data_IF_838633974642
#
_entry.id   IF_838633974642
#
_cell.length_a   1.000
_cell.length_b   1.000
_cell.length_c   1.000
_cell.angle_alpha   90.00
_cell.angle_beta   90.00
_cell.angle_gamma   90.00
#
_symmetry.space_group_name_H-M   'P 1'
#
loop_
_entity.id
_entity.type
_entity.pdbx_description
1 polymer ?
#
# COMPACT_ATOMS: atom_id res chain seq x y z
N UNK A 1 27.28 -19.61 -16.54
CA UNK A 1 27.94 -19.03 -14.93
C UNK A 1 28.06 -17.09 -15.29
N UNK A 2 29.06 -17.86 -16.47
CA UNK A 2 29.34 -15.89 -16.90
C UNK A 2 27.89 -15.28 -17.53
N UNK A 3 27.02 -15.89 -18.28
CA UNK A 3 26.15 -15.41 -18.85
C UNK A 3 25.17 -14.68 -17.92
N UNK A 4 25.08 -15.48 -16.45
CA UNK A 4 24.22 -15.24 -15.22
C UNK A 4 24.51 -13.96 -14.85
N UNK A 5 25.88 -13.47 -14.34
CA UNK A 5 26.93 -12.66 -14.09
C UNK A 5 26.06 -11.19 -15.06
N UNK A 6 26.73 -11.34 -16.63
CA UNK A 6 26.49 -10.43 -17.45
C UNK A 6 25.06 -10.01 -17.10
N UNK A 7 24.06 -10.86 -17.39
CA UNK A 7 22.58 -10.18 -17.17
C UNK A 7 22.14 -9.60 -15.94
N UNK A 8 22.56 -10.05 -14.81
CA UNK A 8 22.76 -9.74 -13.44
C UNK A 8 22.93 -7.92 -13.33
N UNK A 9 24.26 -8.06 -14.17
CA UNK A 9 25.14 -6.64 -13.93
C UNK A 9 24.49 -5.32 -15.05
N UNK A 10 24.05 -6.26 -16.51
CA UNK A 10 23.30 -5.26 -17.32
C UNK A 10 22.10 -5.12 -16.57
N UNK A 11 21.16 -5.48 -16.12
CA UNK A 11 19.35 -5.20 -15.31
C UNK A 11 20.01 -4.77 -14.48
N UNK A 12 21.08 -4.42 -13.46
CA UNK A 12 21.23 -3.91 -12.30
C UNK A 12 21.50 -2.33 -12.78
N UNK A 13 22.40 -2.35 -14.04
CA UNK A 13 22.75 -0.48 -14.84
C UNK A 13 21.73 0.04 -15.58
N UNK A 14 20.62 -1.20 -15.86
CA UNK A 14 19.52 -0.62 -16.66
C UNK A 14 18.87 0.41 -15.65
N UNK A 15 18.63 -0.75 -14.14
CA UNK A 15 17.87 -0.36 -13.09
C UNK A 15 17.86 1.05 -12.45
N UNK A 16 19.28 1.62 -12.41
CA UNK A 16 20.00 2.73 -11.78
C UNK A 16 20.00 4.07 -12.93
N UNK A 17 19.57 3.77 -14.06
CA UNK A 17 19.49 4.81 -15.14
C UNK A 17 17.75 4.57 -14.59
N UNK A 18 16.96 4.33 -14.82
CA UNK A 18 15.97 4.35 -14.77
C UNK A 18 15.55 4.70 -13.82
N UNK A 19 15.62 4.44 -12.61
CA UNK A 19 15.72 4.84 -11.48
C UNK A 19 16.05 6.19 -11.31
N UNK A 20 17.42 6.82 -11.72
CA UNK A 20 17.73 8.25 -11.79
C UNK A 20 16.73 9.71 -12.78
N UNK A 21 16.02 8.86 -13.86
CA UNK A 21 15.23 9.11 -14.88
C UNK A 21 13.53 9.37 -13.61
N UNK A 22 12.98 8.41 -12.98
CA UNK A 22 12.19 8.62 -12.10
C UNK A 22 12.57 9.23 -11.33
N UNK A 23 13.47 9.66 -10.59
CA UNK A 23 13.54 10.53 -9.32
C UNK A 23 13.70 12.28 -9.86
N UNK A 24 14.60 11.97 -11.38
CA UNK A 24 14.67 13.31 -11.61
C UNK A 24 13.42 14.20 -12.09
N UNK A 25 12.40 12.69 -12.99
CA UNK A 25 10.97 13.34 -13.33
C UNK A 25 10.03 13.95 -12.04
N UNK A 26 10.16 13.21 -10.96
CA UNK A 26 9.18 13.37 -9.58
C UNK A 26 10.24 14.55 -8.73
N UNK A 27 11.38 15.02 -9.02
CA UNK A 27 11.84 16.00 -8.06
C UNK A 27 11.81 17.39 -9.48
N UNK A 28 11.77 17.38 -10.85
CA UNK A 28 11.13 18.55 -11.51
C UNK A 28 9.33 18.93 -11.32
N UNK A 29 8.83 17.68 -11.48
CA UNK A 29 7.27 17.77 -11.32
C UNK A 29 6.53 17.96 -9.96
N UNK A 30 7.40 18.02 -8.93
CA UNK A 30 6.82 17.56 -7.43
C UNK A 30 5.16 16.80 -7.54
N UNK A 31 5.14 15.96 -8.58
CA UNK A 31 4.08 15.23 -8.18
C UNK A 31 3.97 14.07 -7.48
N UNK A 32 3.00 13.85 -6.65
CA UNK A 32 2.52 13.15 -5.72
C UNK A 32 2.40 11.55 -6.55
N UNK A 33 1.40 12.09 -7.74
CA UNK A 33 1.22 11.04 -8.61
C UNK A 33 2.07 10.13 -9.40
N UNK A 34 3.08 11.10 -9.88
CA UNK A 34 4.30 10.51 -10.56
C UNK A 34 5.19 9.48 -9.68
N UNK A 35 5.38 9.96 -8.30
CA UNK A 35 5.77 8.92 -7.19
C UNK A 35 5.26 7.78 -7.04
N UNK A 36 3.52 8.07 -6.66
CA UNK A 36 2.64 6.82 -6.48
C UNK A 36 2.63 5.60 -7.65
N UNK A 37 2.88 6.26 -8.90
CA UNK A 37 2.91 5.28 -10.25
C UNK A 37 3.89 4.54 -10.02
N UNK A 38 5.45 5.62 -9.99
CA UNK A 38 6.49 4.48 -9.84
C UNK A 38 6.56 3.40 -8.74
N UNK A 39 5.83 4.02 -7.42
CA UNK A 39 5.63 2.72 -6.59
C UNK A 39 4.55 1.50 -7.19
N UNK A 40 3.64 1.80 -7.71
CA UNK A 40 2.39 1.04 -8.01
C UNK A 40 3.33 0.26 -8.69
N UNK A 41 3.96 0.24 -10.21
CA UNK A 41 4.81 -0.36 -10.68
C UNK A 41 5.97 -1.62 -10.39
N UNK A 42 6.26 -1.02 -9.22
CA UNK A 42 7.51 -1.56 -8.29
C UNK A 42 6.20 -2.77 -7.65
N UNK A 43 5.60 -2.65 -7.48
CA UNK A 43 4.70 -3.30 -6.52
C UNK A 43 4.25 -5.00 -7.55
N UNK A 44 4.11 -4.21 -8.75
CA UNK A 44 3.11 -5.61 -9.97
C UNK A 44 4.90 -6.04 -10.38
N UNK A 45 5.77 -5.69 -9.76
CA UNK A 45 6.96 -6.38 -10.15
C UNK A 45 7.78 -6.93 -8.85
N UNK A 46 7.14 -6.85 -7.78
CA UNK A 46 7.40 -7.49 -6.03
C UNK A 46 8.57 -6.75 -5.82
N UNK A 47 9.04 -5.85 -6.12
CA UNK A 47 10.10 -5.08 -5.80
C UNK A 47 9.93 -4.40 -5.20
N UNK A 48 9.09 -4.89 -3.80
CA UNK A 48 8.39 -4.17 -2.41
C UNK A 48 9.50 -2.72 -1.59
N UNK A 49 10.28 -3.29 -1.24
CA UNK A 49 11.32 -2.18 -0.88
C UNK A 49 11.50 -0.80 -1.56
N UNK A 50 11.61 -1.22 -2.82
CA UNK A 50 11.62 0.23 -3.69
C UNK A 50 10.81 0.64 -3.61
N UNK A 51 9.43 -0.23 -4.19
CA UNK A 51 7.96 0.57 -4.17
C UNK A 51 7.90 1.48 -3.07
N UNK A 52 8.16 0.80 -1.66
CA UNK A 52 7.54 1.90 -0.28
C UNK A 52 8.81 2.83 -0.49
N UNK A 53 9.66 3.07 -1.27
CA UNK A 53 11.29 4.55 -1.32
C UNK A 53 9.84 5.35 -1.63
N UNK A 54 9.40 5.31 -3.04
CA UNK A 54 8.72 5.90 -4.01
C UNK A 54 7.17 6.23 -3.29
N UNK A 55 6.24 5.07 -2.52
CA UNK A 55 5.05 5.81 -1.65
C UNK A 55 5.40 6.26 -0.72
N UNK A 56 6.22 6.53 0.16
CA UNK A 56 6.97 7.59 1.14
C UNK A 56 6.92 8.73 0.59
N UNK A 57 7.77 9.04 -0.43
CA UNK A 57 7.59 9.88 -1.56
C UNK A 57 6.98 10.91 -1.87
N UNK A 58 5.95 9.99 -2.20
CA UNK A 58 4.38 10.62 -2.45
C UNK A 58 3.57 10.97 -1.13
N UNK A 59 3.82 10.25 -0.15
CA UNK A 59 3.21 11.00 1.08
C UNK A 59 3.99 11.98 1.24
N UNK A 60 5.32 12.15 1.27
CA UNK A 60 5.59 13.75 1.54
C UNK A 60 5.06 14.81 0.55
N UNK A 61 4.97 14.33 -0.09
CA UNK A 61 4.22 15.42 -1.31
C UNK A 61 3.32 15.53 -1.27
N UNK A 62 1.93 14.85 -0.78
CA UNK A 62 0.92 14.89 -0.45
C UNK A 62 0.68 13.76 0.45
N UNK A 63 0.36 14.51 2.16
CA UNK A 63 0.03 13.04 2.97
C UNK A 63 -1.51 13.07 3.25
N UNK A 64 -1.67 14.08 2.75
CA UNK A 64 -3.46 14.02 2.70
C UNK A 64 -4.16 13.40 1.79
N UNK A 65 -3.42 13.21 0.71
CA UNK A 65 -4.40 12.23 -0.38
C UNK A 65 -4.58 10.81 -0.30
N UNK A 66 -6.48 10.65 -0.47
CA UNK A 66 -6.77 9.59 -0.36
C UNK A 66 -5.84 8.28 -0.27
N UNK A 67 -5.57 8.52 -2.34
CA UNK A 67 -4.98 7.57 -2.88
C UNK A 67 -3.33 7.22 -2.63
N UNK A 68 -3.01 8.24 -2.09
CA UNK A 68 -1.56 7.71 -1.71
C UNK A 68 -1.17 7.25 0.18
N UNK A 69 -2.34 7.50 0.40
CA UNK A 69 -2.87 6.94 2.51
C UNK A 69 -3.07 5.63 1.78
N UNK A 70 -4.14 5.27 1.09
CA UNK A 70 -4.19 4.09 0.54
C UNK A 70 -2.47 3.40 0.10
N UNK A 71 -2.08 3.57 -1.03
CA UNK A 71 -1.42 2.84 -1.35
C UNK A 71 0.02 2.63 -0.88
N UNK A 72 0.62 3.68 0.04
CA UNK A 72 1.56 3.83 1.13
C UNK A 72 1.01 2.75 2.51
N UNK A 73 -0.34 2.44 2.70
CA UNK A 73 -0.79 1.43 3.33
C UNK A 73 -0.17 0.12 3.38
N UNK A 74 -0.56 0.02 1.81
CA UNK A 74 -0.61 -1.16 1.13
C UNK A 74 0.61 -1.88 0.84
N UNK A 75 1.28 -0.59 0.49
CA UNK A 75 3.03 -0.93 0.72
C UNK A 75 3.63 -1.42 2.03
N UNK A 76 3.44 -0.78 3.08
CA UNK A 76 3.69 -1.29 4.26
C UNK A 76 3.45 -2.50 4.88
N UNK A 77 1.84 -2.97 4.54
CA UNK A 77 1.41 -4.77 4.76
C UNK A 77 2.08 -5.33 3.70
N UNK A 78 2.36 -5.05 2.26
CA UNK A 78 3.18 -6.19 1.72
C UNK A 78 4.16 -6.13 2.48
N UNK A 79 5.13 -5.66 3.28
CA UNK A 79 6.52 -5.12 3.25
C UNK A 79 6.10 -5.79 4.89
N UNK A 80 5.21 -6.29 4.96
CA UNK A 80 4.91 -7.10 6.74
C UNK A 80 5.81 -6.00 7.92
N UNK A 81 5.36 -4.80 7.53
CA UNK A 81 5.41 -3.26 8.44
C UNK A 81 3.95 -2.98 9.35
N UNK A 82 3.56 -4.02 9.69
CA UNK A 82 1.76 -4.05 10.28
C UNK A 82 1.51 -2.79 11.04
N UNK A 83 2.43 -2.48 11.61
CA UNK A 83 2.49 -1.14 13.09
C UNK A 83 2.17 0.10 12.10
N UNK A 84 3.35 0.55 11.09
CA UNK A 84 3.79 1.28 9.93
C UNK A 84 2.17 2.16 8.90
N UNK A 85 1.78 0.69 8.46
CA UNK A 85 0.68 0.13 7.92
C UNK A 85 -0.62 0.96 8.69
N UNK A 86 -0.83 0.25 9.93
CA UNK A 86 -1.79 0.69 10.68
C UNK A 86 -1.91 2.27 11.09
N UNK A 87 -0.86 2.58 10.95
CA UNK A 87 -0.62 4.35 11.34
C UNK A 87 -1.03 4.99 10.57
N UNK A 88 -1.08 4.72 9.07
CA UNK A 88 -1.14 5.40 7.82
C UNK A 88 -2.37 5.05 7.26
N UNK A 89 -3.07 4.02 8.03
CA UNK A 89 -4.37 3.68 7.49
C UNK A 89 -5.22 4.20 8.46
N UNK A 90 -4.93 4.48 9.76
CA UNK A 90 -5.85 5.15 10.61
C UNK A 90 -5.74 7.13 10.69
N UNK A 91 -4.35 7.30 9.62
CA UNK A 91 -4.24 8.58 9.08
C UNK A 91 -5.94 8.75 8.11
N UNK A 92 -5.48 7.99 7.29
CA UNK A 92 -6.32 7.87 6.00
C UNK A 92 -7.66 8.11 6.98
N UNK A 93 -8.46 6.94 7.34
CA UNK A 93 -9.25 6.96 7.79
C UNK A 93 -9.86 7.80 8.78
N UNK A 94 -8.97 9.14 9.28
CA UNK A 94 -9.25 10.01 9.99
C UNK A 94 -9.98 10.73 9.24
N UNK A 95 -9.21 11.53 7.92
CA UNK A 95 -9.80 12.15 6.72
C UNK A 95 -10.70 11.84 5.77
N UNK A 96 -10.76 10.04 5.57
CA UNK A 96 -11.89 9.81 4.56
C UNK A 96 -12.22 8.64 5.39
N UNK A 97 -13.10 8.74 6.17
CA UNK A 97 -14.20 8.09 6.67
C UNK A 97 -15.37 6.74 6.10
N UNK A 98 -15.36 7.14 4.77
CA UNK A 98 -16.13 6.08 4.10
C UNK A 98 -15.10 5.76 3.55
N UNK A 99 -13.56 5.55 3.48
CA UNK A 99 -13.21 4.63 2.48
C UNK A 99 -13.14 3.40 2.45
N UNK A 100 -13.69 2.68 1.98
CA UNK A 100 -13.82 0.77 2.04
C UNK A 100 -12.30 0.69 1.89
N UNK A 101 -11.54 0.93 0.54
CA UNK A 101 -10.07 0.67 0.70
C UNK A 101 -9.48 0.15 1.93
N UNK A 102 -9.62 2.18 2.19
CA UNK A 102 -8.58 1.96 3.69
C UNK A 102 -9.04 1.12 4.75
N UNK A 103 -10.41 1.00 5.03
CA UNK A 103 -10.73 -0.18 5.92
C UNK A 103 -10.40 -1.67 6.01
N UNK A 104 -10.20 -1.91 4.40
CA UNK A 104 -9.89 -3.64 3.44
C UNK A 104 -8.23 -3.22 4.29
N UNK A 105 -7.44 -2.39 4.07
CA UNK A 105 -6.00 -2.46 4.62
C UNK A 105 -5.81 -1.83 5.34
N UNK A 106 -6.15 -0.93 6.54
CA UNK A 106 -6.24 -1.44 8.32
C UNK A 106 -6.87 -2.83 8.58
N UNK A 107 -7.41 -3.54 8.25
CA UNK A 107 -8.04 -5.20 8.96
C UNK A 107 -6.69 -5.83 8.69
N UNK A 108 -6.16 -5.60 7.33
CA UNK A 108 -4.51 -6.27 6.84
C UNK A 108 -3.70 -5.81 8.22
N UNK A 109 -3.67 -4.70 8.58
CA UNK A 109 -2.54 -4.09 9.19
C UNK A 109 -2.48 -4.90 10.41
N UNK A 110 -3.90 -4.59 11.05
CA UNK A 110 -4.16 -5.30 12.49
C UNK A 110 -3.51 -6.81 12.38
N UNK A 111 -3.88 -7.35 11.61
CA UNK A 111 -3.95 -8.82 11.43
C UNK A 111 -2.36 -8.94 11.18
N UNK A 112 -1.59 -8.45 10.37
CA UNK A 112 -0.09 -8.48 10.28
C UNK A 112 0.87 -7.94 11.10
N UNK A 113 -0.24 -7.25 11.92
CA UNK A 113 0.90 -6.51 13.70
C UNK A 113 1.02 -7.77 14.79
N UNK A 114 0.24 -8.90 13.89
CA UNK A 114 0.04 -10.17 15.31
C UNK A 114 -1.65 -10.23 16.21
N UNK A 115 -2.23 -9.32 15.46
CA UNK A 115 -3.39 -9.28 16.33
C UNK A 115 -4.83 -9.62 15.45
N UNK A 116 -4.92 -10.93 15.33
CA UNK A 116 -5.34 -11.34 14.50
C UNK A 116 -7.13 -11.46 14.86
N UNK A 117 -7.79 -11.80 15.74
CA UNK A 117 -8.87 -11.51 16.82
C UNK A 117 -9.23 -10.37 15.88
N UNK A 118 -8.34 -9.53 16.71
CA UNK A 118 -8.42 -7.91 16.70
C UNK A 118 -9.20 -7.24 15.21
N UNK A 119 -8.17 -8.06 14.13
CA UNK A 119 -8.53 -7.68 12.69
C UNK A 119 -9.81 -8.36 12.38
N UNK A 120 -10.33 -9.39 12.71
CA UNK A 120 -11.78 -9.80 12.58
C UNK A 120 -12.88 -9.15 13.09
N UNK A 121 -12.60 -8.85 14.46
CA UNK A 121 -13.38 -7.62 15.28
C UNK A 121 -13.43 -6.45 14.55
N UNK A 122 -12.57 -5.76 14.09
CA UNK A 122 -12.81 -4.89 13.43
C UNK A 122 -13.11 -4.81 12.29
N UNK A 123 -13.05 -5.73 11.48
CA UNK A 123 -13.12 -5.66 9.98
C UNK A 123 -14.83 -5.96 9.91
N UNK A 124 -15.88 -6.69 11.14
CA UNK A 124 -16.63 -7.22 11.14
C UNK A 124 -17.80 -6.07 11.31
N UNK A 125 -17.22 -5.24 12.62
CA UNK A 125 -17.81 -3.80 12.97
C UNK A 125 -18.08 -3.24 11.58
N UNK A 126 -16.53 -2.71 10.95
CA UNK A 126 -17.14 -1.85 9.47
C UNK A 126 -17.17 -2.32 8.91
N UNK A 127 -17.78 -3.68 8.26
CA UNK A 127 -18.49 -4.12 7.43
C UNK A 127 -19.71 -4.18 7.72
N UNK A 128 -20.35 -4.49 8.86
CA UNK A 128 -21.92 -3.88 9.08
C UNK A 128 -22.25 -2.39 9.23
N UNK A 129 -21.65 -1.65 9.28
CA UNK A 129 -21.67 -0.02 9.23
C UNK A 129 -21.51 0.02 7.82
N UNK A 130 -20.58 -0.16 7.05
CA UNK A 130 -20.11 0.06 5.70
C UNK A 130 -21.34 -0.40 4.80
N UNK A 131 -22.14 -1.64 4.89
CA UNK A 131 -22.78 -2.59 4.42
C UNK A 131 -24.42 -1.57 4.54
N UNK A 132 -24.50 -1.14 6.09
CA UNK A 132 -25.58 -0.63 6.53
C UNK A 132 -26.16 1.04 5.52
N UNK A 133 -24.83 1.43 5.39
CA UNK A 133 -24.69 2.70 5.16
C UNK A 133 -24.71 2.81 3.30
N UNK A 134 -24.34 1.45 2.53
CA UNK A 134 -24.44 1.25 1.05
C UNK A 134 -23.19 2.07 0.68
N UNK A 135 -22.15 1.51 1.41
CA UNK A 135 -20.93 2.21 0.82
C UNK A 135 -20.67 1.26 -0.10
N UNK A 136 -19.70 1.82 -1.15
CA UNK A 136 -19.32 1.19 -3.00
C UNK A 136 -18.19 0.28 -1.87
N UNK A 137 -18.10 -1.26 -2.57
CA UNK A 137 -17.08 -1.88 -2.19
C UNK A 137 -17.33 -2.44 -0.94
N UNK A 138 -18.02 -2.42 -0.23
CA UNK A 138 -18.14 -3.43 1.19
C UNK A 138 -17.89 -4.86 1.13
N UNK A 139 -18.39 -4.98 0.43
CA UNK A 139 -18.08 -6.86 0.04
C UNK A 139 -16.51 -6.83 0.18
N UNK A 140 -15.77 -5.98 -0.17
CA UNK A 140 -13.68 -6.53 0.26
C UNK A 140 -14.10 -7.13 1.74
N UNK A 141 -14.63 -6.16 2.25
CA UNK A 141 -14.51 -6.51 4.21
C UNK A 141 -15.54 -7.79 4.35
N UNK A 142 -16.08 -8.49 3.56
CA UNK A 142 -16.60 -9.76 3.76
C UNK A 142 -15.73 -10.63 2.92
N UNK A 143 -15.23 -10.20 1.92
CA UNK A 143 -13.60 -11.24 1.57
C UNK A 143 -12.54 -11.26 2.38
N UNK A 144 -12.08 -9.89 2.88
CA UNK A 144 -11.44 -10.28 3.98
C UNK A 144 -11.86 -10.98 5.34
N UNK A 145 -13.03 -10.86 5.60
CA UNK A 145 -13.37 -11.67 6.64
C UNK A 145 -13.58 -13.47 6.37
N UNK A 146 -13.90 -13.79 4.89
CA UNK A 146 -14.01 -15.47 4.73
C UNK A 146 -12.34 -15.87 4.49
N UNK A 147 -11.35 -15.01 3.57
CA UNK A 147 -10.07 -15.29 4.03
C UNK A 147 -9.83 -15.68 5.65
N UNK A 148 -9.91 -14.31 6.51
CA UNK A 148 -9.34 -14.74 7.66
C UNK A 148 -9.98 -16.04 8.58
N UNK A 149 -11.21 -16.76 7.92
CA UNK A 149 -11.65 -17.70 8.64
C UNK A 149 -10.40 -19.18 8.37
N UNK A 150 -9.71 -19.18 7.25
CA UNK A 150 -8.89 -20.00 6.72
C UNK A 150 -7.76 -19.85 7.62
N UNK A 151 -7.60 -19.04 8.67
CA UNK A 151 -5.91 -18.27 9.39
C UNK A 151 -5.15 -19.31 10.11
#
# INVERSE_FOLDING_TARGET
MLEDVANRFWTAQLWDEHRKTMDALIAQTQSADHARDCCDRLITRQEVDLAMTYCERAYQIEPTSDAVLYTLTYVYNLAKRGEDARRIAQEGLTLYPSSVPLMYEMAWAIAISGDQEGAIAYATDIYARANSAGLIQAELLQEFLEKAREW
#
